data_IF_508362904108
#
_entry.id   IF_508362904108
#
_cell.length_a   1.000
_cell.length_b   1.000
_cell.length_c   1.000
_cell.angle_alpha   90.00
_cell.angle_beta   90.00
_cell.angle_gamma   90.00
#
_symmetry.space_group_name_H-M   'P 1'
#
loop_
_entity.id
_entity.type
_entity.pdbx_description
1 polymer ?
#
# COMPACT_ATOMS: atom_id res chain seq x y z
N UNK A 1 89.10 2.48 32.36
CA UNK A 1 88.05 3.66 31.48
C UNK A 1 87.16 3.08 30.52
N UNK A 2 87.83 2.17 29.74
CA UNK A 2 87.38 1.32 29.05
C UNK A 2 85.84 0.44 28.75
N UNK A 3 85.54 -0.11 30.11
CA UNK A 3 84.27 -0.94 30.93
C UNK A 3 83.00 0.45 30.82
N UNK A 4 83.50 1.45 31.25
CA UNK A 4 82.38 2.30 31.66
C UNK A 4 81.67 2.73 30.43
N UNK A 5 82.62 3.08 28.89
CA UNK A 5 81.80 3.42 28.19
C UNK A 5 81.45 2.48 27.27
N UNK A 6 81.41 0.97 27.23
CA UNK A 6 80.71 0.12 27.08
C UNK A 6 79.29 -0.17 27.71
N UNK A 7 79.57 0.00 29.14
CA UNK A 7 78.23 -0.02 29.95
C UNK A 7 77.33 1.01 29.67
N UNK A 8 77.32 1.96 29.55
CA UNK A 8 76.67 3.30 28.65
C UNK A 8 76.27 3.05 27.47
N UNK A 9 77.02 2.54 26.17
CA UNK A 9 76.62 2.22 25.27
C UNK A 9 75.77 1.08 25.57
N UNK A 10 75.63 -0.09 26.23
CA UNK A 10 74.53 -1.14 26.28
C UNK A 10 73.34 -0.38 27.13
N UNK A 11 73.16 0.30 28.15
CA UNK A 11 72.68 1.19 29.11
C UNK A 11 71.11 2.27 27.85
N UNK A 12 72.44 2.75 27.00
CA UNK A 12 71.30 3.75 26.19
C UNK A 12 70.62 2.37 25.02
N UNK A 13 71.30 1.59 24.66
CA UNK A 13 70.49 0.46 23.19
C UNK A 13 69.28 0.08 24.48
N UNK A 14 69.51 -0.52 25.94
CA UNK A 14 68.18 -1.05 26.49
C UNK A 14 67.19 -0.26 26.86
N UNK A 15 67.57 1.09 27.27
CA UNK A 15 66.44 2.49 27.26
C UNK A 15 65.90 2.33 26.30
N UNK A 16 66.09 2.36 24.49
CA UNK A 16 65.63 2.67 23.45
C UNK A 16 64.91 1.71 23.05
N UNK A 17 65.10 0.22 23.14
CA UNK A 17 64.19 -1.04 23.08
C UNK A 17 62.99 -0.72 24.19
N UNK A 18 63.25 -0.36 25.34
CA UNK A 18 61.71 -0.26 26.03
C UNK A 18 61.16 1.04 26.03
N UNK A 19 61.91 2.10 24.94
CA UNK A 19 61.06 3.27 24.96
C UNK A 19 59.98 2.87 23.15
N UNK A 20 60.97 2.05 22.52
CA UNK A 20 60.07 1.80 21.28
C UNK A 20 58.64 0.51 21.45
N UNK A 21 59.24 -0.39 22.80
CA UNK A 21 58.19 -1.21 23.12
C UNK A 21 56.68 -0.45 24.08
N UNK A 22 56.79 0.63 24.49
CA UNK A 22 56.31 1.26 25.51
C UNK A 22 54.88 2.30 23.89
N UNK A 23 55.67 2.24 23.26
CA UNK A 23 55.08 3.45 21.85
C UNK A 23 53.93 2.59 21.32
N UNK A 24 54.29 1.05 21.15
CA UNK A 24 53.13 0.21 20.47
C UNK A 24 52.20 0.00 21.45
N UNK A 25 52.14 -0.25 22.47
CA UNK A 25 51.22 -0.40 23.39
C UNK A 25 50.40 0.79 23.75
N UNK A 26 50.51 1.93 23.36
CA UNK A 26 49.94 3.13 23.61
C UNK A 26 48.84 3.42 22.19
N UNK A 27 48.13 2.68 21.14
CA UNK A 27 47.77 2.89 19.98
C UNK A 27 46.45 2.07 19.82
N UNK A 28 45.51 1.98 20.78
CA UNK A 28 44.23 1.17 20.76
C UNK A 28 43.47 2.29 21.52
N UNK A 29 43.56 3.51 20.69
CA UNK A 29 41.73 4.00 20.54
C UNK A 29 41.18 3.11 21.24
N UNK A 30 40.23 2.67 22.29
CA UNK A 30 39.09 1.96 22.37
C UNK A 30 37.72 2.79 21.43
N UNK A 31 37.21 2.50 20.59
CA UNK A 31 36.42 3.23 19.25
C UNK A 31 35.37 2.67 20.42
N UNK A 32 34.74 2.98 21.77
CA UNK A 32 33.48 3.41 22.15
C UNK A 32 32.11 3.63 21.07
N UNK A 33 31.45 3.02 20.93
CA UNK A 33 30.46 3.28 19.67
C UNK A 33 29.34 4.17 20.82
N UNK A 34 29.65 5.18 20.61
CA UNK A 34 28.38 6.47 21.76
C UNK A 34 27.23 6.96 20.57
N UNK A 35 26.08 6.10 20.36
CA UNK A 35 25.05 6.37 20.21
C UNK A 35 24.30 5.51 19.10
N UNK A 36 23.68 4.42 19.67
CA UNK A 36 22.71 3.64 18.78
C UNK A 36 21.67 4.55 17.96
N UNK A 37 21.78 4.20 16.58
CA UNK A 37 20.97 4.86 15.72
C UNK A 37 19.41 4.98 16.11
N UNK A 38 18.87 5.71 16.50
CA UNK A 38 17.22 6.06 16.69
C UNK A 38 16.36 5.86 16.06
N UNK A 39 15.89 4.33 15.68
CA UNK A 39 14.79 3.96 14.36
C UNK A 39 13.94 4.94 15.56
N UNK A 40 13.09 6.04 14.27
CA UNK A 40 12.02 6.76 14.46
C UNK A 40 10.85 5.39 14.30
N UNK A 41 10.52 5.44 15.52
CA UNK A 41 9.79 4.03 15.75
C UNK A 41 8.04 4.54 15.11
N UNK A 42 7.93 5.54 13.78
CA UNK A 42 7.04 5.67 13.34
C UNK A 42 7.31 5.37 11.90
N UNK A 43 6.30 4.08 11.69
CA UNK A 43 6.43 3.33 10.14
C UNK A 43 6.31 4.28 9.22
N UNK A 44 7.63 4.78 8.30
CA UNK A 44 7.50 5.69 6.84
C UNK A 44 6.66 5.28 6.29
N UNK A 45 5.86 4.58 6.29
CA UNK A 45 4.98 3.63 4.96
C UNK A 45 3.81 4.82 5.07
N UNK A 46 3.61 4.48 3.40
CA UNK A 46 2.15 5.37 3.41
C UNK A 46 1.08 5.23 4.35
N UNK A 47 0.50 6.49 4.59
CA UNK A 47 -1.11 6.09 5.61
C UNK A 47 -1.91 5.33 5.39
N UNK A 48 -1.86 4.20 5.67
CA UNK A 48 -2.46 2.53 4.84
C UNK A 48 -4.08 3.26 5.53
N UNK A 49 -4.12 3.75 6.81
CA UNK A 49 -5.42 3.86 7.23
C UNK A 49 -6.08 4.59 6.57
N UNK A 50 -5.23 5.59 5.44
CA UNK A 50 -6.15 6.98 4.78
C UNK A 50 -6.04 6.31 3.26
N UNK A 51 -5.48 5.78 3.07
CA UNK A 51 -5.43 5.29 1.74
C UNK A 51 -6.33 3.75 1.19
N UNK A 52 -6.43 3.12 2.47
CA UNK A 52 -7.61 2.47 1.86
C UNK A 52 -9.02 2.19 1.81
N UNK A 53 -9.31 3.32 2.53
CA UNK A 53 -10.77 4.05 2.35
C UNK A 53 -10.79 5.13 1.36
N UNK A 54 -9.86 5.81 1.01
CA UNK A 54 -9.75 6.30 -0.45
C UNK A 54 -10.10 5.85 -1.76
N UNK A 55 -9.54 4.31 -1.76
CA UNK A 55 -9.59 3.33 -2.93
C UNK A 55 -10.52 3.11 -2.71
N UNK A 56 -11.40 2.36 -1.81
CA UNK A 56 -13.03 2.68 -1.74
C UNK A 56 -13.55 3.13 -2.57
N UNK A 57 -13.59 4.38 -2.02
CA UNK A 57 -14.53 5.69 -2.71
C UNK A 57 -14.04 5.74 -3.73
N UNK A 58 -12.54 5.72 -4.50
CA UNK A 58 -12.26 5.69 -6.10
C UNK A 58 -12.84 4.65 -6.73
N UNK A 59 -12.89 3.64 -5.94
CA UNK A 59 -13.20 2.16 -6.78
C UNK A 59 -15.08 2.06 -6.97
N UNK A 60 -15.53 2.95 -5.94
CA UNK A 60 -16.97 3.08 -5.82
C UNK A 60 -17.29 3.84 -7.09
N UNK A 61 -16.67 5.64 -7.24
CA UNK A 61 -16.57 6.65 -8.19
C UNK A 61 -16.52 5.82 -9.52
N UNK A 62 -15.66 5.44 -9.72
CA UNK A 62 -15.33 4.50 -10.97
C UNK A 62 -16.17 3.64 -11.64
N UNK A 63 -17.33 2.99 -10.51
CA UNK A 63 -18.27 1.96 -10.99
C UNK A 63 -19.29 2.75 -11.70
N UNK A 64 -19.65 3.65 -10.97
CA UNK A 64 -20.57 4.48 -11.04
C UNK A 64 -20.51 5.84 -12.35
N UNK A 65 -19.53 6.14 -12.88
CA UNK A 65 -18.88 6.53 -13.73
C UNK A 65 -19.13 5.15 -14.68
N UNK A 66 -18.17 4.05 -15.09
CA UNK A 66 -18.79 3.33 -16.06
C UNK A 66 -20.01 3.02 -16.32
N UNK A 67 -21.24 2.74 -14.85
CA UNK A 67 -22.33 2.78 -15.53
C UNK A 67 -22.93 3.39 -15.82
N UNK A 68 -22.99 4.96 -15.60
CA UNK A 68 -23.12 5.98 -15.96
C UNK A 68 -22.67 5.71 -18.07
N UNK A 69 -21.56 5.87 -18.21
CA UNK A 69 -21.35 5.58 -19.75
C UNK A 69 -21.86 4.71 -20.46
N UNK A 70 -22.42 3.44 -19.84
CA UNK A 70 -22.37 2.45 -20.41
C UNK A 70 -23.94 2.29 -20.06
N UNK A 71 -25.33 3.07 -19.37
CA UNK A 71 -26.15 3.56 -19.91
C UNK A 71 -26.25 4.87 -21.18
N UNK A 72 -25.54 5.14 -21.27
CA UNK A 72 -25.82 6.80 -22.44
C UNK A 72 -25.78 6.12 -23.34
N UNK A 73 -24.55 4.74 -23.62
CA UNK A 73 -24.75 4.03 -25.34
C UNK A 73 -25.82 3.05 -25.47
N UNK A 74 -26.32 2.90 -24.50
CA UNK A 74 -28.11 2.27 -25.02
C UNK A 74 -29.07 3.58 -24.77
N UNK A 75 -29.46 4.08 -25.66
CA UNK A 75 -30.50 5.30 -25.46
C UNK A 75 -31.89 3.95 -25.39
N UNK A 76 -32.57 4.19 -24.85
CA UNK A 76 -33.83 3.39 -24.79
C UNK A 76 -34.84 3.89 -24.11
N UNK A 77 -36.10 4.32 -24.92
CA UNK A 77 -37.01 5.03 -25.14
C UNK A 77 -37.61 4.17 -23.89
N UNK A 78 -37.99 5.14 -22.91
CA UNK A 78 -38.97 4.40 -21.43
C UNK A 78 -39.98 4.90 -21.59
N UNK A 79 -40.26 6.07 -22.37
CA UNK A 79 -42.10 6.26 -22.48
C UNK A 79 -42.41 6.77 -23.64
N UNK A 80 -43.71 6.39 -24.18
CA UNK A 80 -44.24 6.62 -25.38
C UNK A 80 -44.47 7.91 -25.52
N UNK A 81 -44.77 8.76 -25.08
CA UNK A 81 -44.80 10.47 -24.62
C UNK A 81 -43.75 10.86 -25.09
N UNK A 82 -42.25 10.53 -24.88
CA UNK A 82 -41.33 10.77 -25.66
C UNK A 82 -40.62 10.48 -26.81
N UNK A 83 -41.30 9.48 -26.95
CA UNK A 83 -41.31 8.82 -28.76
C UNK A 83 -42.24 9.92 -29.09
N UNK A 84 -43.22 10.17 -29.12
CA UNK A 84 -44.21 10.94 -29.50
C UNK A 84 -43.71 12.46 -29.51
N UNK A 85 -42.81 12.75 -28.90
CA UNK A 85 -41.92 14.28 -28.91
C UNK A 85 -41.15 14.53 -29.64
N UNK A 86 -40.23 13.44 -29.71
CA UNK A 86 -38.99 13.54 -31.04
C UNK A 86 -38.97 13.23 -32.08
N UNK A 87 -40.36 12.23 -32.43
CA UNK A 87 -40.21 12.19 -33.87
C UNK A 87 -41.75 12.66 -34.19
N UNK A 88 -42.74 12.88 -33.79
CA UNK A 88 -43.75 14.18 -34.26
C UNK A 88 -44.74 13.11 -34.94
N UNK A 89 -44.88 11.48 -34.40
CA UNK A 89 -45.65 10.95 -35.11
C UNK A 89 -46.63 10.52 -34.47
N UNK A 90 -48.13 10.57 -34.64
CA UNK A 90 -49.21 9.63 -33.78
C UNK A 90 -49.24 8.54 -33.34
N UNK A 91 -49.12 7.79 -32.00
CA UNK A 91 -48.98 6.80 -31.56
C UNK A 91 -49.96 5.98 -32.25
N UNK A 92 -50.13 4.65 -32.71
CA UNK A 92 -50.94 3.99 -33.03
C UNK A 92 -51.47 2.82 -31.83
N UNK A 93 -50.59 2.95 -30.90
CA UNK A 93 -50.87 1.68 -29.67
C UNK A 93 -49.64 1.65 -29.11
N UNK A 94 -49.48 0.98 -27.76
CA UNK A 94 -48.72 0.60 -27.23
C UNK A 94 -48.76 -0.74 -26.66
N UNK A 95 -48.00 -1.70 -27.06
CA UNK A 95 -47.53 -2.83 -26.16
C UNK A 95 -46.89 -3.00 -25.25
N UNK A 96 -47.08 -3.76 -24.04
CA UNK A 96 -46.76 -4.56 -22.78
C UNK A 96 -46.00 -5.23 -23.54
N UNK A 97 -44.61 -5.17 -23.09
CA UNK A 97 -43.61 -6.32 -22.83
C UNK A 97 -44.16 -7.59 -21.88
N UNK A 98 -44.47 -8.57 -22.09
CA UNK A 98 -44.86 -9.95 -21.83
C UNK A 98 -43.11 -10.51 -21.28
N UNK A 99 -43.22 -10.86 -20.19
CA UNK A 99 -41.73 -11.63 -19.69
C UNK A 99 -42.07 -13.00 -19.47
N UNK A 100 -40.98 -13.63 -21.02
CA UNK A 100 -40.61 -14.67 -20.36
C UNK A 100 -40.25 -15.30 -19.24
N UNK A 101 -40.29 -16.60 -18.95
CA UNK A 101 -39.35 -17.55 -18.22
C UNK A 101 -38.17 -17.09 -17.89
N UNK A 102 -37.58 -17.01 -19.39
CA UNK A 102 -36.22 -16.86 -19.44
C UNK A 102 -35.91 -15.25 -18.82
N UNK A 103 -36.22 -14.49 -19.69
CA UNK A 103 -36.29 -12.92 -19.22
C UNK A 103 -36.12 -12.67 -17.80
N UNK A 104 -36.97 -13.41 -17.34
CA UNK A 104 -37.21 -13.35 -15.91
C UNK A 104 -36.04 -14.03 -14.82
N UNK A 105 -35.45 -15.22 -15.47
CA UNK A 105 -33.73 -15.90 -15.03
C UNK A 105 -33.06 -15.08 -14.93
N UNK A 106 -33.13 -14.39 -16.49
CA UNK A 106 -32.09 -13.32 -16.69
C UNK A 106 -31.47 -12.00 -16.40
N UNK A 107 -32.85 -11.65 -15.77
CA UNK A 107 -32.84 -10.38 -14.82
C UNK A 107 -32.53 -10.93 -13.03
N UNK A 108 -33.14 -11.97 -12.65
CA UNK A 108 -31.94 -12.93 -11.58
C UNK A 108 -30.71 -12.73 -11.28
N UNK A 109 -30.41 -12.79 -12.45
CA UNK A 109 -28.88 -13.11 -12.77
C UNK A 109 -28.42 -11.88 -12.42
N UNK A 110 -28.39 -10.64 -13.42
CA UNK A 110 -28.10 -10.08 -13.59
C UNK A 110 -28.16 -8.90 -12.13
N UNK A 111 -29.05 -9.15 -10.94
CA UNK A 111 -29.14 -8.80 -9.85
C UNK A 111 -28.06 -9.91 -9.06
N UNK A 112 -28.30 -11.30 -9.00
CA UNK A 112 -27.21 -11.92 -8.26
C UNK A 112 -25.78 -11.61 -8.55
N UNK A 113 -25.45 -10.93 -10.05
CA UNK A 113 -24.04 -10.93 -10.34
C UNK A 113 -23.49 -9.38 -9.60
N UNK A 114 -25.01 -8.42 -10.06
CA UNK A 114 -24.56 -7.13 -9.01
C UNK A 114 -24.40 -7.07 -7.57
N UNK A 115 -25.06 -7.66 -6.71
CA UNK A 115 -24.99 -8.29 -6.01
C UNK A 115 -23.27 -8.94 -5.50
N UNK A 116 -23.10 -9.96 -6.09
CA UNK A 116 -21.92 -10.69 -5.42
C UNK A 116 -20.55 -9.87 -6.61
N UNK A 117 -20.81 -8.58 -7.25
CA UNK A 117 -19.73 -7.97 -7.37
C UNK A 117 -19.68 -6.86 -6.35
N UNK A 118 -20.67 -6.18 -5.96
CA UNK A 118 -21.15 -5.32 -4.89
C UNK A 118 -20.41 -6.07 -3.62
N UNK A 119 -21.07 -7.16 -3.30
CA UNK A 119 -20.42 -8.02 -1.57
C UNK A 119 -19.18 -7.87 -2.02
N UNK A 120 -18.52 -8.71 -3.30
CA UNK A 120 -16.99 -8.69 -3.12
C UNK A 120 -16.16 -7.63 -3.38
N UNK A 121 -16.26 -6.18 -3.36
CA UNK A 121 -15.93 -5.62 -3.11
C UNK A 121 -15.99 -4.98 -1.54
N UNK A 122 -17.07 -4.93 -1.10
CA UNK A 122 -16.51 -4.94 0.68
C UNK A 122 -16.31 -5.83 1.16
N UNK A 123 -16.21 -7.04 0.86
CA UNK A 123 -15.70 -7.91 1.45
C UNK A 123 -14.13 -8.09 1.25
N UNK A 124 -13.86 -7.96 0.47
CA UNK A 124 -12.11 -7.88 0.09
C UNK A 124 -11.71 -6.19 0.96
N UNK A 125 -12.35 -5.63 0.96
CA UNK A 125 -11.88 -4.14 1.57
C UNK A 125 -12.16 -4.41 3.25
N UNK A 126 -13.26 -5.26 3.80
CA UNK A 126 -12.92 -5.85 5.50
C UNK A 126 -11.94 -6.79 5.73
N UNK A 127 -11.50 -7.99 4.33
CA UNK A 127 -10.64 -8.63 4.85
C UNK A 127 -8.76 -7.64 4.87
N UNK A 128 -9.26 -6.99 3.38
CA UNK A 128 -7.81 -5.93 4.06
C UNK A 128 -8.03 -5.28 4.94
N UNK A 129 -8.71 -4.51 6.03
CA UNK A 129 -8.29 -4.04 7.25
C UNK A 129 -8.06 -5.26 8.08
N UNK A 130 -8.73 -6.23 8.71
CA UNK A 130 -8.48 -6.82 9.24
C UNK A 130 -7.19 -7.83 9.12
N UNK A 131 -6.72 -8.00 8.15
CA UNK A 131 -4.99 -8.26 7.72
C UNK A 131 -4.63 -7.46 8.12
N UNK A 132 -4.86 -5.67 8.21
CA UNK A 132 -3.98 -4.81 8.57
C UNK A 132 -3.83 -4.37 9.68
N UNK A 133 -5.15 -4.74 10.69
CA UNK A 133 -4.81 -5.24 11.73
C UNK A 133 -4.16 -6.21 12.40
N UNK A 134 -4.20 -7.12 12.04
CA UNK A 134 -3.42 -8.15 12.43
C UNK A 134 -1.99 -8.19 12.22
N UNK A 135 -1.74 -7.97 11.02
CA UNK A 135 -0.14 -7.57 11.03
C UNK A 135 0.13 -6.23 11.47
N UNK A 136 -0.05 -4.98 12.16
CA UNK A 136 0.14 -4.27 12.75
C UNK A 136 0.28 -4.89 14.72
N UNK A 137 -0.30 -5.67 15.18
CA UNK A 137 -0.42 -6.82 15.91
C UNK A 137 1.20 -7.58 16.32
N UNK A 138 1.30 -7.81 15.79
CA UNK A 138 2.37 -9.11 15.10
C UNK A 138 3.82 -8.07 15.33
N UNK A 139 3.73 -7.13 15.19
CA UNK A 139 4.79 -5.83 14.43
C UNK A 139 5.19 -5.28 15.83
N UNK A 140 4.91 -5.53 16.73
CA UNK A 140 5.14 -4.66 17.87
C UNK A 140 5.50 -5.64 19.44
#
# INVERSE_FOLDING_TARGET
>A
IVKKSYEDLVSRRQAAVMSGELEVASGVADFRLIDPPRVSPKPVSPNRMLLLPAALLAAVAAGLVLAFAASQLRPTFDDPTELRGKTGLPLLGVVSMILSEADRRRSRMSLVRFMSASGSLVGLFVAGLIAMTLTGRYAG
#
